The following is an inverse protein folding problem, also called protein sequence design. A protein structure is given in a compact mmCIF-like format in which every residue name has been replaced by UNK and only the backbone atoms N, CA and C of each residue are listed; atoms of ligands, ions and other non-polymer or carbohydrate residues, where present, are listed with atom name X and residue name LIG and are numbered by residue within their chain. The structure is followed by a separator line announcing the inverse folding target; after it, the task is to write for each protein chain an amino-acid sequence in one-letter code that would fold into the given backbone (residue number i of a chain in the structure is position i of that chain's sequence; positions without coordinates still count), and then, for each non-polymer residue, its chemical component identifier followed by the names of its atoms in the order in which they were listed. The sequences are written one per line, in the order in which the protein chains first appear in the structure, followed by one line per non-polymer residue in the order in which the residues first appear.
data_IF_567590012319
#
_entry.id   IF_567590012319
#
_cell.length_a   1.000
_cell.length_b   1.000
_cell.length_c   1.000
_cell.angle_alpha   90.00
_cell.angle_beta   90.00
_cell.angle_gamma   90.00
#
_symmetry.space_group_name_H-M   'P 1'
#
loop_
_entity.id
_entity.type
_entity.pdbx_description
1 polymer ?
#
# COMPACT_ATOMS: atom_id res chain seq x y z
N UNK A 1 27.47 -21.45 39.88
CA UNK A 1 28.25 -22.88 38.28
C UNK A 1 27.87 -22.92 37.52
N UNK A 2 26.25 -22.85 37.85
CA UNK A 2 25.88 -23.28 36.46
C UNK A 2 25.53 -22.28 35.14
N UNK A 3 25.56 -21.35 35.66
CA UNK A 3 25.69 -20.10 34.57
C UNK A 3 27.11 -20.26 33.61
N UNK A 4 28.21 -20.75 34.61
CA UNK A 4 29.27 -20.98 33.94
C UNK A 4 29.56 -21.90 32.60
N UNK A 5 28.78 -23.06 33.35
CA UNK A 5 28.55 -24.14 32.74
C UNK A 5 27.95 -24.41 31.23
N UNK A 6 26.84 -22.95 31.49
CA UNK A 6 25.82 -22.54 30.11
C UNK A 6 27.10 -22.21 29.10
N UNK A 7 27.37 -21.70 29.57
CA UNK A 7 28.56 -20.66 28.55
C UNK A 7 29.50 -21.14 28.10
N UNK A 8 29.88 -22.44 28.35
CA UNK A 8 30.89 -23.52 28.09
C UNK A 8 30.21 -24.50 26.89
N UNK A 9 29.14 -24.65 27.14
CA UNK A 9 27.67 -25.91 26.69
C UNK A 9 27.93 -26.60 27.27
N UNK A 10 28.54 -26.72 28.36
CA UNK A 10 28.16 -28.15 29.36
C UNK A 10 26.91 -27.95 29.79
N UNK A 11 25.89 -28.61 28.91
CA UNK A 11 24.47 -28.30 29.23
C UNK A 11 24.09 -29.33 30.20
N UNK A 12 24.56 -30.51 30.67
CA UNK A 12 24.06 -31.51 31.51
C UNK A 12 24.31 -31.15 32.49
N UNK A 13 25.51 -30.75 32.97
CA UNK A 13 26.11 -30.25 33.96
C UNK A 13 25.71 -28.53 34.67
N UNK A 14 25.31 -28.02 33.39
CA UNK A 14 24.58 -26.77 33.96
C UNK A 14 22.98 -27.40 34.31
N UNK A 15 22.61 -28.03 34.19
CA UNK A 15 21.23 -28.50 34.27
C UNK A 15 21.20 -29.09 35.85
N UNK A 16 22.36 -30.22 36.22
CA UNK A 16 22.11 -30.09 37.27
C UNK A 16 22.65 -29.38 38.82
N UNK A 17 23.86 -28.39 38.48
CA UNK A 17 23.90 -27.29 38.94
C UNK A 17 22.29 -25.89 39.00
N UNK A 18 21.76 -26.17 38.13
CA UNK A 18 20.05 -25.36 38.42
C UNK A 18 19.15 -26.13 39.29
N UNK A 19 19.30 -27.51 38.97
CA UNK A 19 18.69 -28.52 39.85
C UNK A 19 19.17 -28.38 41.64
N UNK A 20 20.23 -28.58 41.70
CA UNK A 20 20.55 -27.94 42.82
C UNK A 20 20.09 -26.71 43.44
N UNK A 21 20.20 -25.28 43.08
CA UNK A 21 20.16 -24.54 43.27
C UNK A 21 18.13 -24.41 43.48
N UNK A 22 17.74 -24.79 42.80
CA UNK A 22 16.12 -25.23 42.63
C UNK A 22 15.79 -25.99 44.08
N UNK A 23 16.44 -27.21 44.28
CA UNK A 23 16.47 -27.78 45.61
C UNK A 23 16.42 -26.83 47.11
N UNK A 24 17.86 -26.04 46.92
CA UNK A 24 17.60 -25.23 47.82
C UNK A 24 16.98 -24.16 48.29
N UNK A 25 16.43 -23.65 46.92
CA UNK A 25 15.25 -22.28 46.95
C UNK A 25 14.60 -22.78 46.03
N UNK A 26 13.30 -23.25 46.12
CA UNK A 26 11.82 -23.58 45.32
C UNK A 26 11.30 -22.41 44.71
N UNK A 27 11.43 -21.44 45.50
CA UNK A 27 10.58 -20.47 45.65
C UNK A 27 11.56 -19.21 44.39
N UNK A 28 12.93 -19.18 43.85
CA UNK A 28 13.03 -18.49 42.68
C UNK A 28 13.26 -19.18 41.74
N UNK A 29 12.26 -18.17 40.73
CA UNK A 29 12.14 -18.25 39.40
C UNK A 29 13.47 -17.98 38.56
N UNK A 30 14.24 -17.26 38.86
CA UNK A 30 15.78 -17.07 38.70
C UNK A 30 16.41 -18.21 37.93
N UNK A 31 16.49 -19.43 38.86
CA UNK A 31 17.20 -20.68 38.65
C UNK A 31 16.39 -21.76 37.49
N UNK A 32 14.91 -21.51 37.81
CA UNK A 32 14.00 -22.13 36.90
C UNK A 32 14.56 -21.77 35.31
N UNK A 33 14.06 -20.16 35.05
CA UNK A 33 14.08 -19.51 33.95
C UNK A 33 15.52 -19.94 33.30
N UNK A 34 17.00 -20.06 34.25
CA UNK A 34 18.49 -20.31 33.75
C UNK A 34 18.04 -21.60 33.25
N UNK A 35 17.60 -23.13 33.78
CA UNK A 35 17.33 -24.14 33.66
C UNK A 35 16.62 -24.22 32.31
N UNK A 36 15.24 -23.46 31.72
CA UNK A 36 15.01 -23.66 30.78
C UNK A 36 16.10 -22.68 29.61
N UNK A 37 16.53 -21.87 29.98
CA UNK A 37 17.22 -21.49 28.92
C UNK A 37 18.54 -22.15 28.13
N UNK A 38 18.85 -23.70 29.15
CA UNK A 38 19.73 -24.70 28.18
C UNK A 38 18.63 -25.05 27.07
N UNK A 39 17.36 -25.43 27.93
CA UNK A 39 16.60 -26.84 26.92
C UNK A 39 16.09 -25.84 25.49
N UNK A 40 15.88 -24.49 25.71
CA UNK A 40 16.14 -23.31 24.25
C UNK A 40 17.45 -23.59 23.64
N UNK A 41 18.48 -23.56 24.26
CA UNK A 41 19.85 -23.63 23.49
C UNK A 41 20.04 -25.37 22.96
N UNK A 42 19.84 -26.54 23.08
CA UNK A 42 19.52 -27.54 23.04
C UNK A 42 18.80 -27.89 21.97
N UNK A 43 17.39 -26.85 21.69
CA UNK A 43 16.19 -26.83 20.53
C UNK A 43 15.08 -27.79 21.20
N UNK A 44 15.22 -28.21 22.45
CA UNK A 44 14.05 -29.08 22.80
C UNK A 44 12.92 -28.11 23.70
N UNK A 45 12.53 -27.24 22.05
CA UNK A 45 11.29 -26.31 22.47
C UNK A 45 10.39 -26.33 23.55
N UNK A 46 9.58 -27.58 23.47
CA UNK A 46 8.30 -28.27 24.23
C UNK A 46 8.85 -28.04 25.39
N UNK A 47 10.24 -28.85 26.22
CA UNK A 47 10.87 -28.96 27.54
C UNK A 47 10.88 -27.40 27.83
N UNK A 48 11.42 -26.60 27.14
CA UNK A 48 11.56 -25.27 27.65
C UNK A 48 10.36 -24.66 27.66
N UNK A 49 9.63 -24.73 27.14
CA UNK A 49 8.22 -24.27 27.01
C UNK A 49 7.95 -24.76 28.73
N UNK A 50 7.85 -25.86 29.02
CA UNK A 50 7.14 -26.40 29.90
C UNK A 50 7.26 -26.10 31.12
N UNK A 51 8.98 -25.75 31.68
CA UNK A 51 9.92 -25.25 32.47
C UNK A 51 9.58 -23.53 32.47
N UNK A 52 9.50 -22.81 31.68
CA UNK A 52 8.87 -21.50 31.64
C UNK A 52 7.62 -21.21 32.23
N UNK A 53 6.74 -22.80 31.72
CA UNK A 53 5.41 -22.28 32.46
C UNK A 53 5.74 -22.74 33.77
N UNK A 54 6.60 -23.72 34.44
CA UNK A 54 6.62 -24.06 35.84
C UNK A 54 7.07 -22.68 36.60
N UNK A 55 8.36 -22.04 35.76
CA UNK A 55 8.84 -20.77 36.70
C UNK A 55 7.50 -19.96 36.56
N UNK A 56 7.51 -19.60 35.58
CA UNK A 56 5.79 -18.62 35.84
C UNK A 56 5.21 -18.64 37.01
N UNK A 57 4.37 -19.78 37.34
CA UNK A 57 3.52 -20.24 38.16
C UNK A 57 4.60 -20.36 39.61
N UNK A 58 5.67 -20.98 39.48
CA UNK A 58 6.07 -20.47 40.35
C UNK A 58 6.58 -18.63 41.24
N UNK A 59 6.70 -17.95 40.40
CA UNK A 59 6.98 -16.77 40.08
C UNK A 59 5.82 -15.70 40.42
N UNK A 60 4.63 -16.55 39.96
CA UNK A 60 3.22 -15.66 40.57
C UNK A 60 2.86 -15.89 41.83
N UNK A 61 3.36 -16.97 42.21
CA UNK A 61 2.97 -17.62 43.44
C UNK A 61 3.58 -16.96 44.81
N UNK A 62 4.97 -16.48 44.16
CA UNK A 62 5.84 -15.97 44.95
C UNK A 62 6.24 -14.48 44.88
N UNK A 63 5.26 -13.56 43.89
CA UNK A 63 5.86 -12.49 43.61
C UNK A 63 7.20 -12.27 42.83
N UNK A 64 7.50 -13.02 42.35
CA UNK A 64 8.97 -13.15 41.32
C UNK A 64 8.88 -11.75 40.16
N UNK A 65 10.20 -10.84 40.58
CA UNK A 65 10.45 -9.62 39.67
C UNK A 65 9.43 -9.49 38.54
N UNK A 66 8.90 -8.87 37.60
CA UNK A 66 8.32 -9.18 36.71
C UNK A 66 8.85 -9.04 35.55
N UNK A 67 10.81 -8.24 35.29
CA UNK A 67 11.66 -8.99 34.81
C UNK A 67 11.81 -10.27 33.95
N UNK A 68 11.77 -10.90 35.56
CA UNK A 68 11.69 -12.58 35.12
C UNK A 68 10.72 -12.99 34.45
N UNK A 69 9.73 -12.83 34.78
CA UNK A 69 8.53 -13.19 34.50
C UNK A 69 8.24 -12.97 32.78
N UNK A 70 8.76 -11.55 32.30
CA UNK A 70 8.66 -11.07 31.07
C UNK A 70 9.72 -12.25 30.42
N UNK A 71 10.91 -12.50 30.87
CA UNK A 71 11.68 -13.60 30.67
C UNK A 71 11.69 -14.49 29.83
N UNK A 72 10.79 -15.20 31.06
CA UNK A 72 10.60 -16.72 30.73
C UNK A 72 9.18 -16.23 29.65
N UNK A 73 8.15 -15.63 29.31
CA UNK A 73 7.53 -15.76 28.43
C UNK A 73 8.09 -15.44 27.14
N UNK A 74 8.96 -14.26 27.05
CA UNK A 74 10.00 -14.11 25.75
C UNK A 74 10.67 -15.84 25.63
N UNK A 75 11.14 -16.00 26.43
CA UNK A 75 11.77 -17.77 26.05
C UNK A 75 10.71 -17.79 25.12
N UNK A 76 9.21 -18.70 25.73
CA UNK A 76 7.88 -19.24 25.15
C UNK A 76 8.00 -18.77 23.78
N UNK A 77 7.67 -17.28 23.92
CA UNK A 77 7.70 -16.87 22.50
C UNK A 77 8.76 -17.10 21.26
N UNK A 78 9.87 -17.26 21.73
CA UNK A 78 10.94 -17.45 20.76
C UNK A 78 11.12 -18.80 20.40
N UNK A 79 10.41 -20.08 21.48
CA UNK A 79 10.04 -21.55 21.01
C UNK A 79 9.15 -21.43 20.38
N UNK A 80 7.65 -21.21 21.01
CA UNK A 80 6.69 -21.11 19.69
C UNK A 80 7.16 -20.32 18.13
N UNK A 81 7.82 -19.32 17.96
CA UNK A 81 8.26 -18.93 16.82
C UNK A 81 9.18 -19.99 15.98
N UNK A 82 9.96 -21.05 16.59
CA UNK A 82 11.25 -21.75 16.41
C UNK A 82 9.81 -22.96 16.04
N UNK A 83 9.25 -23.00 16.53
CA UNK A 83 8.25 -24.34 16.01
C UNK A 83 7.15 -23.88 14.57
N UNK A 84 6.98 -22.64 14.28
CA UNK A 84 6.46 -22.26 13.49
C UNK A 84 4.88 -21.30 13.48
N UNK A 85 4.90 -21.91 15.20
CA UNK A 85 3.15 -21.51 15.76
C UNK A 85 3.47 -20.02 15.96
N UNK A 86 2.93 -18.99 14.92
CA UNK A 86 3.04 -17.05 15.15
C UNK A 86 2.16 -17.21 15.97
N UNK A 87 0.96 -17.83 15.70
CA UNK A 87 0.02 -16.89 16.80
C UNK A 87 0.62 -16.99 18.12
N UNK A 88 0.75 -18.45 18.68
CA UNK A 88 1.56 -18.68 20.50
C UNK A 88 2.67 -17.17 20.55
N UNK A 89 2.98 -17.28 19.18
CA UNK A 89 4.58 -16.54 20.01
C UNK A 89 4.35 -15.58 19.82
N UNK A 90 3.17 -14.54 19.19
CA UNK A 90 2.99 -13.32 19.11
C UNK A 90 2.03 -13.09 20.99
N UNK A 91 1.14 -14.17 20.82
CA UNK A 91 0.51 -13.97 22.64
C UNK A 91 1.64 -13.87 23.79
N UNK A 92 2.56 -14.87 23.49
CA UNK A 92 3.17 -14.72 24.99
C UNK A 92 4.69 -13.65 24.20
N UNK A 93 4.85 -13.12 23.41
CA UNK A 93 5.28 -11.25 23.55
C UNK A 93 4.26 -10.59 24.28
N UNK A 94 2.94 -10.65 23.92
CA UNK A 94 2.07 -9.32 23.69
C UNK A 94 2.26 -9.76 25.94
N UNK A 95 2.02 -10.98 26.29
CA UNK A 95 1.95 -11.07 27.58
C UNK A 95 3.48 -11.21 28.67
N UNK A 96 4.29 -11.12 27.47
CA UNK A 96 6.04 -10.37 28.40
C UNK A 96 5.89 -8.81 28.51
N UNK A 97 5.29 -8.42 27.45
CA UNK A 97 5.12 -6.88 27.39
C UNK A 97 4.10 -6.01 28.51
N UNK A 98 3.05 -6.85 28.77
CA UNK A 98 2.08 -6.91 30.01
C UNK A 98 3.16 -7.01 31.29
N UNK A 99 3.80 -7.84 31.71
CA UNK A 99 4.46 -7.95 32.37
C UNK A 99 5.76 -6.99 32.78
N UNK A 100 6.34 -6.37 31.53
CA UNK A 100 7.61 -5.92 31.78
C UNK A 100 8.13 -5.17 30.10
N UNK A 101 8.07 -3.78 30.09
CA UNK A 101 7.98 -3.79 28.81
C UNK A 101 9.69 -3.31 28.03
N UNK A 102 10.05 -4.58 27.41
CA UNK A 102 11.20 -4.33 26.49
C UNK A 102 11.08 -3.70 25.19
N UNK A 103 11.84 -2.95 25.05
CA UNK A 103 12.59 -2.84 23.49
C UNK A 103 12.54 -3.79 22.48
N UNK A 104 13.70 -4.62 22.82
CA UNK A 104 13.81 -5.94 22.05
C UNK A 104 12.86 -6.33 21.84
N UNK A 105 11.74 -6.80 22.76
CA UNK A 105 10.42 -7.67 22.84
C UNK A 105 9.37 -7.07 21.73
N UNK A 106 9.44 -6.13 22.09
CA UNK A 106 8.45 -4.84 21.29
C UNK A 106 9.01 -4.90 19.81
N UNK A 107 9.90 -4.89 19.66
CA UNK A 107 10.67 -5.20 17.83
C UNK A 107 10.34 -6.52 17.40
N UNK A 108 10.74 -7.93 18.17
CA UNK A 108 10.10 -8.76 18.03
C UNK A 108 8.80 -8.85 17.57
N UNK A 109 7.81 -8.46 18.50
CA UNK A 109 6.56 -8.28 18.35
C UNK A 109 6.00 -7.84 16.91
N UNK A 110 6.57 -6.51 16.92
CA UNK A 110 6.28 -5.92 15.55
C UNK A 110 6.25 -6.87 14.28
N UNK A 111 7.58 -7.70 14.25
CA UNK A 111 8.06 -7.89 12.89
C UNK A 111 7.57 -9.32 13.05
N UNK A 112 7.30 -10.27 14.23
CA UNK A 112 6.22 -11.03 13.68
C UNK A 112 4.19 -10.86 13.54
N UNK A 113 4.04 -10.10 14.13
CA UNK A 113 2.58 -9.49 13.62
C UNK A 113 2.32 -9.15 12.19
N UNK A 114 3.97 -8.29 11.66
CA UNK A 114 3.89 -8.08 10.06
C UNK A 114 4.18 -9.37 9.38
N UNK A 115 4.98 -10.20 10.30
CA UNK A 115 5.12 -11.66 9.52
C UNK A 115 3.98 -12.40 8.81
N UNK A 116 3.00 -12.53 10.33
CA UNK A 116 1.68 -13.30 10.60
C UNK A 116 0.60 -12.40 9.38
N UNK A 117 0.66 -10.74 9.52
CA UNK A 117 -0.20 -10.29 8.50
C UNK A 117 0.19 -10.37 6.98
N UNK A 118 1.75 -10.38 6.53
CA UNK A 118 1.61 -11.06 5.30
C UNK A 118 1.33 -12.83 4.77
N UNK A 119 1.67 -13.64 5.84
CA UNK A 119 1.26 -14.89 5.73
C UNK A 119 -0.35 -14.78 5.35
N UNK A 120 -1.11 -14.47 6.65
CA UNK A 120 -2.54 -14.47 6.44
C UNK A 120 -3.11 -13.67 5.18
N UNK A 121 -2.48 -12.48 5.10
CA UNK A 121 -2.74 -11.74 3.17
C UNK A 121 -2.56 -12.92 2.35
N UNK A 122 -1.46 -13.33 2.53
CA UNK A 122 -1.14 -14.35 1.18
C UNK A 122 -2.08 -15.66 1.36
N UNK A 123 -2.40 -16.02 2.25
CA UNK A 123 -3.36 -16.98 2.54
C UNK A 123 -4.63 -16.65 2.03
N UNK A 124 -4.87 -15.56 1.95
CA UNK A 124 -6.45 -15.35 1.45
C UNK A 124 -6.07 -14.76 -0.25
N UNK A 125 -5.42 -14.45 -0.39
CA UNK A 125 -5.10 -14.76 -1.96
C UNK A 125 -5.84 -16.42 -2.74
N UNK A 126 -6.85 -16.08 -4.09
CA UNK A 126 -7.33 -16.78 -4.17
C UNK A 126 -7.95 -16.34 -5.47
N UNK A 127 -7.14 -17.15 -6.87
CA UNK A 127 -8.13 -16.39 -8.22
C UNK A 127 -8.61 -16.67 -8.37
N UNK A 128 -9.34 -17.64 -8.13
CA UNK A 128 -10.82 -18.30 -8.60
C UNK A 128 -11.51 -17.86 -7.94
N UNK A 129 -11.87 -17.32 -6.32
CA UNK A 129 -12.38 -16.75 -5.74
C UNK A 129 -12.12 -15.07 -6.52
N UNK A 130 -11.67 -14.61 -6.62
CA UNK A 130 -11.26 -13.75 -7.01
C UNK A 130 -11.95 -13.19 -8.25
N UNK A 131 -11.86 -14.21 -9.41
CA UNK A 131 -12.75 -13.96 -10.54
C UNK A 131 -14.36 -14.54 -10.37
N UNK A 132 -14.66 -14.79 -9.22
CA UNK A 132 -16.15 -15.18 -8.25
C UNK A 132 -16.81 -14.05 -8.23
N UNK A 133 -15.49 -13.22 -7.13
CA UNK A 133 -16.22 -12.10 -7.02
C UNK A 133 -16.11 -10.58 -7.91
N UNK A 134 -15.31 -10.87 -9.38
CA UNK A 134 -15.29 -10.19 -10.11
C UNK A 134 -16.57 -10.04 -10.78
N UNK A 135 -17.03 -10.98 -11.37
CA UNK A 135 -18.01 -11.91 -11.86
C UNK A 135 -19.46 -11.07 -11.35
N UNK A 136 -19.34 -11.09 -9.91
CA UNK A 136 -20.44 -10.79 -8.68
C UNK A 136 -20.44 -9.21 -9.26
N UNK A 137 -19.47 -8.67 -9.01
CA UNK A 137 -18.70 -6.97 -9.30
C UNK A 137 -19.36 -6.71 -10.40
N UNK A 138 -19.19 -7.63 -11.58
CA UNK A 138 -19.89 -7.10 -12.86
C UNK A 138 -21.10 -6.94 -13.06
N UNK A 139 -22.07 -8.61 -12.71
CA UNK A 139 -23.45 -8.46 -12.49
C UNK A 139 -24.18 -7.23 -12.10
N UNK A 140 -23.51 -7.09 -10.64
CA UNK A 140 -23.94 -5.89 -9.52
C UNK A 140 -23.83 -4.41 -10.66
N UNK A 141 -22.66 -4.71 -11.32
CA UNK A 141 -22.30 -3.19 -11.94
C UNK A 141 -23.30 -3.25 -13.22
N UNK A 142 -23.50 -4.14 -13.87
CA UNK A 142 -24.32 -3.93 -14.94
C UNK A 142 -25.74 -3.62 -14.57
N UNK A 143 -26.46 -4.36 -12.93
CA UNK A 143 -27.68 -3.97 -12.52
C UNK A 143 -27.78 -2.74 -11.54
N UNK A 144 -26.35 -1.66 -12.15
CA UNK A 144 -26.30 -0.47 -11.36
C UNK A 144 -26.51 -0.25 -9.70
N UNK A 145 -26.29 -1.37 -9.43
CA UNK A 145 -26.38 -1.24 -8.28
C UNK A 145 -24.51 -0.81 -7.71
N UNK A 146 -24.04 -0.06 -7.52
CA UNK A 146 -22.71 0.46 -6.90
C UNK A 146 -22.40 -0.02 -5.83
N UNK A 147 -23.15 0.00 -4.82
CA UNK A 147 -22.65 -0.72 -3.39
C UNK A 147 -21.93 -1.64 -3.73
N UNK A 148 -23.02 -2.29 -4.24
CA UNK A 148 -22.41 -3.94 -4.31
C UNK A 148 -21.52 -4.18 -5.17
N UNK A 149 -21.42 -3.59 -6.66
CA UNK A 149 -20.07 -4.02 -7.45
C UNK A 149 -18.86 -3.23 -6.93
N UNK A 150 -18.78 -2.42 -6.04
CA UNK A 150 -17.61 -1.83 -5.26
C UNK A 150 -17.09 -3.09 -4.15
N UNK A 151 -18.62 -3.43 -3.47
CA UNK A 151 -18.01 -4.47 -2.30
C UNK A 151 -17.41 -5.16 -2.67
N UNK A 152 -17.85 -6.14 -4.22
CA UNK A 152 -17.58 -7.69 -4.92
C UNK A 152 -15.99 -7.32 -5.40
N UNK A 153 -16.20 -5.91 -6.34
CA UNK A 153 -14.76 -5.85 -7.17
C UNK A 153 -13.67 -5.09 -5.92
N UNK A 154 -13.73 -4.53 -4.74
CA UNK A 154 -12.84 -4.92 -3.65
C UNK A 154 -12.27 -5.64 -2.84
N UNK A 155 -13.27 -6.94 -2.95
CA UNK A 155 -13.32 -8.37 -2.52
C UNK A 155 -11.97 -9.04 -3.58
N UNK A 156 -12.79 -9.09 -4.85
CA UNK A 156 -11.57 -9.45 -5.91
C UNK A 156 -10.54 -8.90 -5.90
N UNK A 157 -10.09 -7.29 -5.72
CA UNK A 157 -8.64 -7.44 -5.89
C UNK A 157 -7.89 -8.10 -4.15
N UNK A 158 -8.92 -7.66 -3.02
CA UNK A 158 -8.05 -8.44 -2.10
C UNK A 158 -7.23 -10.03 -2.26
N UNK A 159 -8.26 -11.01 -3.26
CA UNK A 159 -7.73 -12.09 -3.53
C UNK A 159 -6.43 -12.02 -4.49
N UNK A 160 -7.18 -11.45 -5.66
CA UNK A 160 -6.01 -11.08 -6.46
C UNK A 160 -5.44 -9.72 -6.62
N UNK A 161 -4.64 -9.27 -5.86
CA UNK A 161 -3.99 -8.21 -5.59
C UNK A 161 -3.22 -7.40 -6.96
N UNK A 162 -2.52 -8.25 -7.74
CA UNK A 162 -1.76 -8.01 -9.06
C UNK A 162 -2.45 -8.51 -10.36
N UNK A 163 -3.65 -8.39 -10.28
CA UNK A 163 -4.76 -8.00 -11.49
C UNK A 163 -5.14 -6.69 -11.58
N UNK A 164 -4.71 -6.31 -13.11
CA UNK A 164 -4.92 -4.70 -13.04
C UNK A 164 -6.21 -4.85 -13.74
N UNK A 165 -6.62 -6.05 -14.26
CA UNK A 165 -8.01 -5.59 -14.70
C UNK A 165 -9.45 -5.33 -13.76
N UNK A 166 -9.14 -6.00 -12.91
CA UNK A 166 -10.09 -5.96 -11.63
C UNK A 166 -10.00 -4.38 -10.99
N UNK A 167 -8.95 -4.15 -10.81
CA UNK A 167 -8.23 -2.84 -10.38
C UNK A 167 -9.17 -1.80 -10.97
N UNK A 168 -9.25 -1.71 -12.51
CA UNK A 168 -9.59 -1.12 -13.46
C UNK A 168 -11.19 -1.24 -13.66
N UNK A 169 -11.85 -2.36 -13.43
CA UNK A 169 -13.32 -2.53 -12.79
C UNK A 169 -13.81 -1.66 -12.04
N UNK A 170 -12.51 -1.84 -10.53
CA UNK A 170 -12.74 -0.87 -9.37
C UNK A 170 -13.10 0.51 -9.84
N UNK A 171 -12.59 0.81 -10.38
CA UNK A 171 -12.13 2.17 -10.76
C UNK A 171 -13.45 2.76 -11.53
N UNK A 172 -14.06 2.24 -12.54
CA UNK A 172 -14.85 2.42 -13.65
C UNK A 172 -16.29 2.35 -12.45
N UNK A 173 -16.60 1.85 -11.24
CA UNK A 173 -17.44 1.72 -10.86
C UNK A 173 -17.21 3.29 -9.63
N UNK A 174 -15.94 3.07 -9.17
CA UNK A 174 -15.85 4.75 -8.38
C UNK A 174 -16.28 6.03 -8.98
N UNK A 175 -16.19 5.92 -10.46
CA UNK A 175 -16.66 7.26 -11.30
C UNK A 175 -17.79 7.12 -11.58
N UNK A 176 -18.49 5.92 -10.79
CA UNK A 176 -19.82 6.11 -11.00
C UNK A 176 -20.55 6.61 -9.63
N UNK A 177 -19.92 6.69 -8.79
CA UNK A 177 -20.20 7.59 -7.11
C UNK A 177 -19.77 8.53 -7.44
N UNK A 178 -18.67 8.94 -8.39
CA UNK A 178 -18.05 10.52 -8.44
C UNK A 178 -17.01 10.63 -7.07
N UNK A 179 -16.38 9.48 -6.93
CA UNK A 179 -14.96 9.13 -6.51
C UNK A 179 -13.73 9.28 -6.90
N UNK A 180 -13.74 10.06 -7.73
CA UNK A 180 -12.79 10.00 -8.48
C UNK A 180 -11.06 10.11 -8.61
N UNK A 181 -11.05 10.28 -6.94
CA UNK A 181 -9.67 10.62 -6.38
C UNK A 181 -9.74 9.03 -5.85
N UNK A 182 -10.53 7.75 -5.50
CA UNK A 182 -10.29 6.31 -5.57
C UNK A 182 -10.20 5.76 -6.83
N UNK A 183 -10.65 6.42 -7.84
CA UNK A 183 -10.81 5.47 -9.03
C UNK A 183 -9.42 5.98 -9.89
N UNK A 184 -8.97 7.09 -9.51
CA UNK A 184 -7.30 7.74 -10.04
C UNK A 184 -6.50 6.55 -9.63
N UNK A 185 -6.73 6.36 -7.73
CA UNK A 185 -5.82 5.57 -7.43
C UNK A 185 -5.90 4.45 -7.86
N UNK A 186 -6.98 3.89 -8.16
CA UNK A 186 -6.78 2.11 -8.69
C UNK A 186 -6.17 2.23 -10.03
N UNK A 187 -6.95 3.23 -10.81
CA UNK A 187 -5.76 3.01 -11.93
C UNK A 187 -5.20 2.99 -12.30
N UNK A 188 -4.39 4.02 -11.54
CA UNK A 188 -2.60 4.43 -11.59
C UNK A 188 -1.97 3.07 -10.71
N UNK A 189 -2.69 2.12 -10.08
CA UNK A 189 -2.46 0.88 -9.64
C UNK A 189 -2.29 0.18 -10.75
N UNK A 190 -3.63 0.42 -11.35
CA UNK A 190 -3.60 -0.63 -12.41
C UNK A 190 -2.33 -0.65 -13.50
N UNK A 191 -2.02 0.73 -14.25
CA UNK A 191 -0.82 0.89 -14.77
C UNK A 191 0.41 0.55 -14.42
N UNK A 192 0.68 0.92 -12.81
CA UNK A 192 2.13 -0.03 -12.30
C UNK A 192 1.94 -1.62 -12.28
N UNK A 193 0.87 -2.12 -12.26
CA UNK A 193 0.77 -3.57 -12.31
C UNK A 193 1.22 -4.31 -13.76
N UNK A 194 0.69 -3.38 -14.82
CA UNK A 194 0.88 -3.94 -16.04
C UNK A 194 0.75 -2.25 -17.29
N UNK A 195 1.81 -1.85 -17.23
CA UNK A 195 2.38 -0.67 -18.15
C UNK A 195 1.99 -0.55 -19.34
N UNK A 196 1.27 -1.45 -19.99
CA UNK A 196 1.12 -2.44 -21.49
C UNK A 196 -0.69 -1.89 -21.46
N UNK A 197 -1.47 -1.77 -20.55
CA UNK A 197 -2.55 -2.17 -20.41
C UNK A 197 -3.62 -0.77 -20.90
N UNK A 198 -4.00 -1.03 -22.29
CA UNK A 198 -4.61 0.04 -22.95
C UNK A 198 -5.75 0.45 -22.08
N UNK A 199 -6.51 -0.04 -21.76
CA UNK A 199 -7.82 -0.40 -21.18
C UNK A 199 -8.31 1.24 -19.91
N UNK A 200 -6.94 0.64 -19.31
CA UNK A 200 -6.56 1.32 -18.15
C UNK A 200 -6.05 3.08 -18.18
N UNK A 201 -5.46 2.91 -19.21
CA UNK A 201 -5.37 4.53 -20.02
C UNK A 201 -6.32 5.32 -20.19
N UNK A 202 -7.26 4.65 -21.37
CA UNK A 202 -8.62 5.12 -21.09
C UNK A 202 -9.56 5.43 -20.16
N UNK A 203 -9.67 4.48 -19.57
CA UNK A 203 -10.35 4.40 -18.03
C UNK A 203 -9.55 6.21 -17.26
N UNK A 204 -7.73 6.12 -17.41
CA UNK A 204 -7.61 7.26 -16.97
C UNK A 204 -8.30 8.46 -17.31
N UNK A 205 -7.89 8.44 -18.53
CA UNK A 205 -8.75 9.56 -19.50
C UNK A 205 -10.03 9.74 -19.60
N UNK A 206 -11.07 8.98 -18.56
CA UNK A 206 -12.12 9.36 -18.83
C UNK A 206 -12.49 9.77 -17.12
N UNK A 207 -11.77 9.60 -16.35
CA UNK A 207 -11.55 9.96 -14.74
C UNK A 207 -10.95 11.65 -14.80
N UNK A 208 -10.20 11.69 -15.62
CA UNK A 208 -9.17 13.18 -15.84
C UNK A 208 -10.36 13.82 -16.59
N UNK A 209 -11.21 13.35 -17.78
CA UNK A 209 -12.43 14.24 -18.20
C UNK A 209 -13.62 14.87 -16.96
N UNK A 210 -14.10 13.59 -15.88
CA UNK A 210 -14.92 14.01 -15.32
C UNK A 210 -14.29 14.82 -14.37
N UNK A 211 -13.03 15.21 -14.39
CA UNK A 211 -12.38 16.26 -13.30
C UNK A 211 -11.94 17.58 -13.83
N UNK A 212 -12.61 17.72 -15.08
CA UNK A 212 -12.08 18.72 -15.86
C UNK A 212 -10.73 18.79 -16.02
N UNK A 213 -9.63 18.06 -16.08
CA UNK A 213 -8.77 18.39 -16.23
C UNK A 213 -8.16 17.84 -17.92
N UNK A 214 -8.75 18.29 -19.10
CA UNK A 214 -8.67 18.39 -20.05
C UNK A 214 -7.51 17.89 -20.72
N UNK A 215 -6.30 18.53 -20.19
CA UNK A 215 -4.87 18.21 -20.83
C UNK A 215 -4.08 16.68 -20.32
N UNK A 216 -4.55 16.33 -18.89
CA UNK A 216 -4.35 14.90 -18.24
C UNK A 216 -5.22 13.89 -19.19
N UNK A 217 -6.44 14.22 -19.24
CA UNK A 217 -6.76 13.31 -20.07
C UNK A 217 -6.46 13.29 -21.46
N UNK A 218 -5.98 13.95 -22.20
CA UNK A 218 -5.42 13.89 -23.85
C UNK A 218 -4.05 13.41 -23.44
N UNK A 219 -3.57 13.57 -22.75
CA UNK A 219 -1.94 12.91 -22.09
C UNK A 219 -2.57 11.26 -22.23
N UNK A 220 -3.34 10.92 -21.39
CA UNK A 220 -3.47 9.34 -20.76
C UNK A 220 -4.22 9.20 -22.15
N UNK A 221 -5.01 9.45 -22.83
CA UNK A 221 -5.26 8.35 -24.11
C UNK A 221 -4.71 8.72 -25.42
N UNK A 222 -3.61 9.97 -25.65
CA UNK A 222 -2.41 9.44 -26.51
C UNK A 222 -1.32 8.04 -25.77
N UNK A 223 -1.06 8.54 -24.42
CA UNK A 223 0.05 7.28 -23.66
C UNK A 223 -0.79 5.93 -24.35
N UNK A 224 -2.02 5.54 -24.18
CA UNK A 224 -2.91 4.63 -24.81
C UNK A 224 -2.85 4.22 -26.16
N UNK A 225 -2.81 5.38 -27.26
CA UNK A 225 -3.11 5.12 -28.41
C UNK A 225 -1.09 4.46 -28.73
N UNK A 226 -0.10 5.40 -27.91
CA UNK A 226 1.27 5.21 -28.20
C UNK A 226 1.47 3.39 -28.04
N UNK A 227 0.87 2.69 -27.24
CA UNK A 227 0.39 0.93 -27.07
C UNK A 227 0.14 0.32 -28.27
N UNK A 228 -1.75 0.97 -28.35
CA UNK A 228 -2.28 0.49 -29.50
C UNK A 228 -3.22 1.64 -30.46
N UNK A 229 -2.05 2.02 -31.41
CA UNK A 229 -3.10 3.05 -31.99
C UNK A 229 -4.33 2.84 -32.73
N UNK A 230 -5.07 2.03 -32.72
CA UNK A 230 -6.08 1.74 -33.97
C UNK A 230 -6.78 1.08 -32.36
N UNK A 231 -6.39 1.77 -31.03
CA UNK A 231 -7.50 1.30 -29.63
C UNK A 231 -8.86 2.30 -29.97
N UNK A 232 -9.86 1.77 -29.67
CA UNK A 232 -11.25 2.39 -30.12
C UNK A 232 -11.80 3.42 -28.92
N UNK A 233 -11.70 3.35 -27.64
CA UNK A 233 -11.89 4.15 -26.44
C UNK A 233 -10.86 5.30 -26.60
N UNK A 234 -9.51 4.97 -26.62
CA UNK A 234 -8.34 5.80 -26.57
C UNK A 234 -8.72 7.12 -27.77
N UNK A 235 -9.13 6.57 -29.25
CA UNK A 235 -9.51 7.12 -30.04
C UNK A 235 -10.58 8.19 -29.66
N UNK A 236 -11.89 7.54 -29.43
CA UNK A 236 -13.00 8.45 -29.09
C UNK A 236 -12.86 9.10 -28.21
N UNK A 237 -11.97 8.92 -27.35
CA UNK A 237 -12.06 9.78 -25.65
C UNK A 237 -11.01 11.02 -26.67
N UNK A 238 -10.07 10.72 -26.90
CA UNK A 238 -8.96 12.05 -27.58
C UNK A 238 -10.06 12.67 -28.14
N UNK A 239 -10.06 12.42 -29.50
CA UNK A 239 -11.54 13.15 -30.20
C UNK A 239 -12.04 13.97 -29.41
N UNK A 240 -13.18 13.61 -28.51
CA UNK A 240 -13.87 14.55 -27.61
C UNK A 240 -13.32 15.17 -26.91
N UNK A 241 -12.19 14.72 -26.43
CA UNK A 241 -11.44 15.87 -25.60
C UNK A 241 -10.86 16.82 -26.13
N UNK A 242 -9.81 16.59 -27.77
CA UNK A 242 -9.82 17.85 -28.31
C UNK A 242 -10.86 18.39 -28.97
N UNK A 243 -12.44 18.15 -29.40
CA UNK A 243 -13.54 18.54 -29.39
C UNK A 243 -13.80 19.90 -28.47
N UNK A 244 -13.36 19.26 -27.07
CA UNK A 244 -14.34 20.10 -25.70
C UNK A 244 -12.80 21.55 -25.69
N UNK A 245 -11.67 21.20 -26.15
CA UNK A 245 -10.71 22.06 -25.84
C UNK A 245 -10.97 22.83 -27.33
N UNK A 246 -11.25 22.52 -28.26
CA UNK A 246 -11.48 23.38 -29.80
C UNK A 246 -12.52 24.17 -29.62
N UNK A 247 -13.94 23.92 -29.16
CA UNK A 247 -15.08 24.24 -28.99
C UNK A 247 -15.04 25.52 -28.23
N UNK A 248 -13.62 25.07 -26.99
CA UNK A 248 -13.33 26.76 -26.68
C UNK A 248 -14.25 26.62 -24.85
N UNK A 249 -14.37 27.85 -24.94
CA UNK A 249 -15.55 28.13 -23.56
C UNK A 249 -16.77 28.22 -23.85
N UNK A 250 -16.84 28.10 -25.56
CA UNK A 250 -18.18 28.67 -26.44
C UNK A 250 -19.66 27.53 -25.75
N UNK A 251 -19.67 26.62 -25.59
CA UNK A 251 -20.51 26.08 -25.13
C UNK A 251 -20.81 25.51 -23.41
N UNK A 252 -19.14 26.31 -22.68
CA UNK A 252 -19.47 26.08 -21.06
C UNK A 252 -19.71 27.17 -20.69
N UNK A 253 -20.13 27.00 -18.98
CA UNK A 253 -21.11 27.78 -18.56
C UNK A 253 -19.66 29.10 -17.72
N UNK A 254 -19.91 29.82 -17.26
CA UNK A 254 -18.81 30.89 -17.16
C UNK A 254 -18.36 30.56 -16.05
N UNK A 255 -18.66 29.48 -14.99
CA UNK A 255 -18.34 28.45 -13.89
C UNK A 255 -17.49 27.74 -14.17
N UNK A 256 -18.01 26.69 -15.02
CA UNK A 256 -17.03 25.86 -15.93
C UNK A 256 -15.55 26.33 -16.48
N UNK A 257 -15.91 27.26 -16.94
CA UNK A 257 -14.38 28.06 -17.73
C UNK A 257 -13.40 28.63 -16.55
N UNK A 258 -14.31 28.96 -15.08
CA UNK A 258 -13.38 28.83 -14.58
C UNK A 258 -13.11 28.46 -13.42
N UNK A 259 -13.32 27.35 -13.38
CA UNK A 259 -13.27 25.89 -12.28
C UNK A 259 -11.75 25.44 -13.73
N UNK A 260 -12.19 24.93 -14.44
CA UNK A 260 -11.18 24.20 -15.48
C UNK A 260 -9.86 25.46 -15.19
N UNK A 261 -9.92 26.94 -15.76
CA UNK A 261 -8.79 27.43 -14.95
C UNK A 261 -7.63 27.18 -14.43
N UNK A 262 -8.43 27.55 -12.98
CA UNK A 262 -8.24 26.99 -11.75
C UNK A 262 -7.23 26.01 -11.44
N UNK A 263 -7.97 24.67 -12.00
CA UNK A 263 -7.69 23.48 -11.96
C UNK A 263 -6.35 23.73 -12.66
N UNK A 264 -6.26 24.39 -14.22
CA UNK A 264 -5.43 24.15 -14.69
C UNK A 264 -3.67 25.24 -13.89
N UNK A 265 -4.46 26.35 -13.34
CA UNK A 265 -3.04 27.24 -12.72
C UNK A 265 -3.20 26.05 -11.42
N UNK A 266 -3.92 25.63 -10.95
CA UNK A 266 -3.33 24.50 -9.38
C UNK A 266 -2.65 23.36 -9.58
N UNK A 267 -2.31 23.16 -11.38
CA UNK A 267 -1.56 22.34 -11.81
C UNK A 267 -0.22 22.76 -11.45
N UNK A 268 1.06 21.79 -11.01
CA UNK A 268 2.33 22.70 -11.03
C UNK A 268 3.12 22.13 -11.93
N UNK A 269 3.19 21.59 -13.10
CA UNK A 269 3.55 21.69 -14.78
C UNK A 269 2.87 22.54 -15.11
N UNK A 270 1.65 23.02 -15.41
CA UNK A 270 1.10 24.37 -15.78
C UNK A 270 1.62 25.61 -15.15
N UNK A 271 2.25 25.37 -14.15
CA UNK A 271 2.62 26.43 -13.46
C UNK A 271 4.46 26.83 -14.08
N UNK A 272 4.70 25.72 -14.00
CA UNK A 272 6.25 25.74 -14.81
C UNK A 272 6.14 25.70 -16.37
N UNK A 273 5.32 25.67 -16.92
CA UNK A 273 4.95 25.82 -18.29
C UNK A 273 5.11 27.78 -18.45
N UNK A 274 4.04 28.20 -17.87
CA UNK A 274 4.02 29.34 -17.14
C UNK A 274 5.08 30.35 -17.16
N UNK A 275 6.39 29.76 -16.36
CA UNK A 275 7.56 30.46 -15.70
C UNK A 275 8.46 30.47 -16.56
N UNK A 276 8.44 29.20 -17.64
CA UNK A 276 9.39 29.10 -19.03
C UNK A 276 9.48 30.90 -19.66
N UNK A 277 11.00 31.21 -19.51
CA UNK A 277 11.34 32.72 -20.23
C UNK A 277 10.82 32.53 -21.70
N UNK A 278 10.90 31.39 -22.39
CA UNK A 278 10.55 31.06 -23.89
C UNK A 278 9.05 31.65 -23.76
N UNK A 279 8.50 30.89 -23.15
CA UNK A 279 7.32 30.29 -23.14
C UNK A 279 6.37 32.30 -22.45
N UNK A 280 6.83 32.78 -21.37
CA UNK A 280 6.44 34.15 -21.61
C UNK A 280 6.89 35.48 -22.51
N UNK A 281 7.59 35.53 -23.19
CA UNK A 281 7.74 35.65 -24.39
C UNK A 281 6.75 35.45 -25.90
N UNK A 282 6.67 34.47 -25.86
CA UNK A 282 5.92 33.81 -26.96
C UNK A 282 4.32 34.05 -26.20
N UNK A 283 3.97 34.46 -25.34
CA UNK A 283 2.56 34.79 -24.91
C UNK A 283 2.67 36.23 -24.83
N UNK A 284 3.84 36.86 -24.67
CA UNK A 284 3.54 38.75 -24.67
C UNK A 284 3.76 38.87 -26.53
N UNK A 285 4.51 38.40 -27.34
CA UNK A 285 4.64 38.21 -28.77
C UNK A 285 3.09 38.41 -29.33
N UNK A 286 2.07 37.24 -28.60
CA UNK A 286 0.74 37.27 -29.27
C UNK A 286 -0.10 38.41 -29.23
N UNK A 287 0.65 39.38 -28.36
CA UNK A 287 -0.05 40.75 -28.29
C UNK A 287 0.43 41.49 -28.91
N UNK A 288 1.74 41.79 -28.40
CA UNK A 288 2.91 42.75 -29.46
C UNK A 288 3.71 42.70 -31.00
N UNK A 289 3.45 41.08 -31.30
CA UNK A 289 4.23 40.73 -32.30
C UNK A 289 3.91 39.63 -33.01
N UNK A 290 2.34 39.47 -33.34
CA UNK A 290 2.19 38.02 -33.87
C UNK A 290 2.88 37.64 -34.76
N UNK A 291 3.23 38.27 -35.88
CA UNK A 291 4.41 37.57 -36.63
C UNK A 291 5.68 36.36 -35.78
N UNK A 292 6.37 37.10 -34.96
CA UNK A 292 7.48 36.60 -33.92
C UNK A 292 6.73 35.31 -32.89
N UNK A 293 5.71 35.75 -32.85
CA UNK A 293 4.74 34.27 -32.07
C UNK A 293 4.63 33.47 -33.14
N UNK A 294 4.10 33.39 -34.12
CA UNK A 294 3.92 32.49 -35.34
C UNK A 294 4.98 31.77 -35.41
N UNK A 295 5.90 32.34 -35.77
CA UNK A 295 7.49 31.85 -35.99
C UNK A 295 7.98 30.66 -34.54
N UNK A 296 7.75 31.33 -33.87
CA UNK A 296 7.83 30.19 -32.39
C UNK A 296 7.54 29.53 -32.04
N UNK A 297 5.56 29.33 -32.93
CA UNK A 297 5.30 28.16 -32.49
C UNK A 297 5.49 26.95 -33.38
N UNK A 298 6.38 27.21 -34.51
CA UNK A 298 7.12 26.10 -35.52
C UNK A 298 8.05 25.24 -34.65
N UNK A 299 8.39 25.82 -33.58
CA UNK A 299 9.21 25.15 -32.35
C UNK A 299 8.40 23.38 -31.62
N UNK A 300 8.37 22.62 -32.12
CA UNK A 300 7.60 21.74 -31.53
C UNK A 300 7.24 21.78 -29.81
N UNK A 301 8.49 21.92 -29.19
CA UNK A 301 8.22 21.99 -27.72
C UNK A 301 7.66 23.35 -27.55
N UNK A 302 7.32 24.53 -28.09
CA UNK A 302 7.10 25.41 -27.40
C UNK A 302 5.48 25.25 -27.88
N UNK A 303 4.86 24.97 -29.03
CA UNK A 303 3.60 24.79 -29.86
C UNK A 303 2.89 23.64 -28.58
N UNK A 304 3.82 22.26 -28.59
CA UNK A 304 3.15 21.51 -27.67
C UNK A 304 2.58 22.23 -25.81
N UNK A 305 3.66 23.13 -25.77
CA UNK A 305 3.90 23.76 -24.22
C UNK A 305 2.10 24.53 -24.47
N UNK A 306 1.90 25.29 -25.61
CA UNK A 306 1.34 26.68 -25.54
C UNK A 306 -0.07 25.12 -26.07
N UNK A 307 -0.09 24.60 -26.46
CA UNK A 307 -1.45 23.39 -26.68
C UNK A 307 -2.25 23.21 -25.16
N UNK A 308 -0.67 22.42 -24.42
CA UNK A 308 -1.04 22.14 -22.95
C UNK A 308 -1.82 23.24 -22.36
N UNK A 309 -1.77 24.45 -22.55
CA UNK A 309 -1.98 25.93 -21.37
C UNK A 309 -3.16 26.15 -22.04
N UNK A 310 -3.86 26.12 -23.75
CA UNK A 310 -4.74 26.15 -23.63
C UNK A 310 -6.06 24.78 -23.13
N UNK A 311 -5.47 23.21 -23.96
CA UNK A 311 -6.16 22.21 -22.60
C UNK A 311 -6.40 22.74 -21.14
N UNK A 312 -5.78 23.04 -20.48
CA UNK A 312 -5.41 23.36 -19.42
C UNK A 312 -6.53 24.32 -19.10
N UNK A 313 -6.98 25.37 -19.78
CA UNK A 313 -8.12 26.28 -19.73
C UNK A 313 -7.25 28.11 -19.41
N UNK A 314 -5.94 28.14 -19.10
CA UNK A 314 -5.25 28.81 -18.68
C UNK A 314 -5.24 29.77 -19.81
N UNK A 315 -5.11 29.72 -21.34
CA UNK A 315 -5.24 30.43 -22.29
C UNK A 315 -6.72 30.26 -23.10
N UNK A 316 -7.09 31.24 -23.75
CA UNK A 316 -7.70 31.28 -24.86
C UNK A 316 -7.80 31.52 -25.77
#
# INVERSE_FOLDING_TARGET
EGNEKYKVKAFDEAIAFYDEAIALDPTNMTYITNKSAVFFARKEWDLCISICEEGLKVGKENYAPFEDRAKALTRMGKCYHKKKELGKAIEMYKASQLEAFQKDTERLLKNLELEKRKKDVAEYQDPEKAEEAKQRGNDAFRAQNWPDAIKNYEEAVKRAPTNPAIRNNLAAVLCKVMDFNGAKMHVDKALELDEKYVKAYARKGDIHVLMKENHKALEAYRAGLAIEANNKACMEGATKVTQLINAGAANMSEEEKQERAAHGMADPEIQAILQDPIIRQVLQDFQENPNAAQQAMKDVSVSTKIEKLIAAGVLQ
#
